data_IF_653198544424
#
_entry.id   IF_653198544424
#
_cell.length_a   1.000
_cell.length_b   1.000
_cell.length_c   1.000
_cell.angle_alpha   90.00
_cell.angle_beta   90.00
_cell.angle_gamma   90.00
#
_symmetry.space_group_name_H-M   'P 1'
#
loop_
_entity.id
_entity.type
_entity.pdbx_description
1 polymer ?
#
# COMPACT_ATOMS: atom_id res chain seq x y z
N UNK A 1 -1.00 7.63 -7.01
CA UNK A 1 -0.57 8.08 -8.41
C UNK A 1 -1.93 8.10 -8.91
N UNK A 2 -3.09 7.14 -8.77
CA UNK A 2 -4.49 7.37 -9.55
C UNK A 2 -5.46 8.12 -8.87
N UNK A 3 -5.69 9.08 -9.30
CA UNK A 3 -6.96 10.05 -8.79
C UNK A 3 -8.11 9.68 -7.78
N UNK A 4 -8.40 8.26 -8.10
CA UNK A 4 -10.00 8.27 -7.43
C UNK A 4 -9.20 7.20 -6.26
N UNK A 5 -7.81 6.63 -6.24
CA UNK A 5 -7.26 7.20 -4.76
C UNK A 5 -6.80 8.04 -3.88
N UNK A 6 -6.41 8.74 -4.65
CA UNK A 6 -6.60 10.22 -3.89
C UNK A 6 -7.86 10.60 -3.48
N UNK A 7 -8.73 10.46 -3.95
CA UNK A 7 -10.11 10.61 -3.61
C UNK A 7 -10.41 9.67 -2.38
N UNK A 8 -10.08 8.35 -2.64
CA UNK A 8 -10.07 7.50 -1.64
C UNK A 8 -9.60 7.83 0.22
N UNK A 9 -8.38 8.03 -0.15
CA UNK A 9 -7.63 8.22 0.89
C UNK A 9 -8.48 10.07 1.38
N UNK A 10 -8.59 10.88 0.81
CA UNK A 10 -9.31 11.72 1.44
C UNK A 10 -10.48 11.56 2.32
N UNK A 11 -11.24 11.11 1.49
CA UNK A 11 -12.39 10.51 2.04
C UNK A 11 -12.56 9.55 3.01
N UNK A 12 -11.28 8.54 3.87
CA UNK A 12 -11.21 8.05 4.78
C UNK A 12 -10.48 9.34 5.84
N UNK A 13 -9.67 10.20 5.32
CA UNK A 13 -8.86 10.74 6.17
C UNK A 13 -9.62 11.12 7.39
N UNK A 14 -11.03 11.99 7.27
CA UNK A 14 -11.93 12.57 7.87
C UNK A 14 -12.55 11.74 9.01
N UNK A 15 -12.57 10.38 8.96
CA UNK A 15 -13.20 9.47 10.23
C UNK A 15 -12.04 9.65 11.24
N UNK A 16 -12.72 9.57 12.65
CA UNK A 16 -11.58 9.84 13.44
C UNK A 16 -11.12 8.76 14.33
N UNK A 17 -10.93 7.52 13.68
CA UNK A 17 -10.53 5.89 14.15
C UNK A 17 -9.17 5.73 12.84
N UNK A 18 -9.36 6.67 11.71
CA UNK A 18 -7.91 6.41 10.37
C UNK A 18 -7.28 7.74 11.18
N UNK A 19 -5.43 7.09 10.52
CA UNK A 19 -4.52 7.34 10.61
C UNK A 19 -4.07 7.59 9.27
N UNK A 20 -3.92 8.49 8.17
CA UNK A 20 -3.52 8.25 6.81
C UNK A 20 -1.81 8.97 7.24
N UNK A 21 -0.86 7.63 7.23
CA UNK A 21 0.78 7.92 7.20
C UNK A 21 1.43 8.49 5.78
N UNK A 22 1.73 9.72 5.53
CA UNK A 22 1.99 9.81 4.12
C UNK A 22 3.58 9.74 4.15
N UNK A 23 3.78 8.42 2.91
CA UNK A 23 5.23 8.54 2.52
C UNK A 23 6.03 9.39 1.96
N UNK A 24 7.23 9.82 1.59
CA UNK A 24 7.68 10.29 0.43
C UNK A 24 8.75 9.02 -0.55
N UNK A 25 8.36 9.61 -1.80
CA UNK A 25 9.29 8.52 -2.47
C UNK A 25 10.42 8.11 -2.82
N UNK A 26 10.62 9.29 -2.03
CA UNK A 26 12.60 9.01 -2.14
C UNK A 26 13.02 8.23 -0.50
N UNK A 27 11.95 8.44 0.42
CA UNK A 27 12.40 7.60 1.57
C UNK A 27 12.25 5.67 0.85
N UNK A 28 12.11 5.55 -0.03
CA UNK A 28 12.57 4.36 -0.62
C UNK A 28 13.62 3.88 -0.78
N UNK A 29 14.41 5.25 -1.37
CA UNK A 29 16.14 5.15 -1.45
C UNK A 29 16.63 5.72 -0.26
N UNK A 30 16.27 6.09 0.84
CA UNK A 30 17.19 6.73 1.66
C UNK A 30 16.69 6.86 2.86
N UNK A 31 15.14 6.13 2.81
CA UNK A 31 14.67 6.28 4.26
C UNK A 31 14.85 4.63 4.94
N UNK A 32 14.72 4.83 6.24
CA UNK A 32 14.99 3.51 7.16
C UNK A 32 13.31 2.93 6.76
N UNK A 33 13.41 1.47 6.20
CA UNK A 33 12.27 1.02 6.71
C UNK A 33 11.55 0.51 7.86
N UNK A 34 12.34 0.15 8.84
CA UNK A 34 12.28 0.45 10.34
C UNK A 34 11.55 1.35 10.65
N UNK A 35 11.68 2.53 10.58
CA UNK A 35 10.90 3.84 11.15
C UNK A 35 9.90 3.95 10.83
N UNK A 36 9.54 4.02 9.77
CA UNK A 36 7.90 3.87 9.01
C UNK A 36 7.43 2.86 9.42
N UNK A 37 8.01 1.90 9.84
CA UNK A 37 7.20 0.41 10.55
C UNK A 37 7.02 0.44 11.78
N UNK A 38 7.72 1.22 13.10
CA UNK A 38 7.54 1.18 13.78
C UNK A 38 6.03 2.84 13.93
N UNK A 39 6.36 3.58 12.79
CA UNK A 39 5.06 4.84 12.88
C UNK A 39 3.90 3.83 12.45
N UNK A 40 3.52 3.35 11.42
CA UNK A 40 2.89 2.77 11.36
C UNK A 40 2.30 1.86 12.59
N UNK A 41 3.10 0.98 12.82
CA UNK A 41 3.01 0.14 14.04
C UNK A 41 2.19 0.90 15.26
N UNK A 42 2.97 1.95 15.58
CA UNK A 42 2.21 3.28 16.60
C UNK A 42 0.75 3.05 16.17
N UNK A 43 0.35 3.54 15.04
CA UNK A 43 -1.18 4.02 14.65
C UNK A 43 -1.86 2.80 14.89
N UNK A 44 -1.44 1.24 14.71
CA UNK A 44 -1.89 -0.11 14.71
C UNK A 44 -1.89 -0.15 16.25
N UNK A 45 -1.37 0.04 17.50
CA UNK A 45 -1.04 -0.05 18.92
C UNK A 45 -2.59 0.95 19.07
N UNK A 46 -2.52 2.04 18.51
CA UNK A 46 -3.49 3.19 19.22
C UNK A 46 -5.00 2.55 18.60
N UNK A 47 -5.16 1.24 17.90
CA UNK A 47 -6.40 0.75 17.96
C UNK A 47 -7.07 1.51 16.60
N UNK A 48 -6.08 2.75 15.81
CA UNK A 48 -6.74 3.06 14.06
C UNK A 48 -6.54 2.40 13.22
N UNK A 49 -6.98 2.57 11.99
CA UNK A 49 -7.15 2.20 11.01
C UNK A 49 -5.77 2.90 10.18
N UNK A 50 -4.39 2.13 9.75
CA UNK A 50 -3.51 2.90 9.52
C UNK A 50 -4.10 2.51 7.57
N UNK A 51 -3.77 4.31 7.01
CA UNK A 51 -4.05 3.76 5.92
C UNK A 51 -2.34 4.65 5.73
N UNK A 52 -1.66 3.64 4.50
CA UNK A 52 -0.17 4.33 3.97
C UNK A 52 -0.48 4.48 2.74
N UNK A 53 -0.07 5.79 2.49
CA UNK A 53 0.35 6.11 0.87
C UNK A 53 1.27 6.94 0.69
N UNK A 54 2.18 6.85 -0.53
CA UNK A 54 2.78 7.92 -1.22
C UNK A 54 2.37 9.29 -1.75
N UNK A 55 2.79 10.31 -1.07
CA UNK A 55 2.61 11.19 -1.26
C UNK A 55 1.96 11.56 -2.79
N UNK A 56 0.55 12.41 -2.72
CA UNK A 56 0.41 13.34 -3.77
C UNK A 56 0.70 14.23 -4.38
N UNK A 57 2.03 14.34 -4.76
CA UNK A 57 3.33 14.96 -5.66
C UNK A 57 2.80 15.25 -6.92
N UNK A 58 1.71 16.51 -7.55
CA UNK A 58 1.22 16.50 -8.67
C UNK A 58 2.20 17.02 -9.62
N UNK A 59 3.72 17.33 -8.96
CA UNK A 59 5.07 18.13 -9.99
C UNK A 59 5.77 16.42 -10.12
N UNK A 60 5.67 15.14 -9.59
CA UNK A 60 6.25 14.78 -9.33
C UNK A 60 6.02 13.31 -10.85
N UNK A 61 4.83 13.54 -11.37
CA UNK A 61 4.17 12.62 -12.67
C UNK A 61 5.55 13.11 -13.88
N UNK A 62 5.85 14.24 -13.87
CA UNK A 62 6.89 14.90 -14.28
C UNK A 62 8.52 14.76 -14.00
N UNK A 63 8.41 15.07 -12.57
CA UNK A 63 9.36 14.57 -11.86
C UNK A 63 10.17 13.28 -12.34
N UNK A 64 9.00 12.04 -11.87
CA UNK A 64 9.71 10.68 -12.18
C UNK A 64 10.93 10.57 -13.26
N UNK A 65 10.58 10.74 -14.79
CA UNK A 65 11.70 11.18 -15.41
C UNK A 65 13.40 11.85 -15.30
N UNK A 66 12.75 12.63 -14.81
CA UNK A 66 14.17 12.98 -14.05
C UNK A 66 15.01 12.42 -13.19
N UNK A 67 13.81 11.59 -11.89
CA UNK A 67 14.91 11.15 -11.13
C UNK A 67 14.89 9.79 -11.40
N UNK A 68 14.69 9.15 -12.43
CA UNK A 68 14.90 8.05 -13.22
C UNK A 68 16.27 8.13 -14.32
N UNK A 69 16.57 9.08 -14.75
CA UNK A 69 17.68 9.65 -15.08
C UNK A 69 18.86 9.65 -14.27
N UNK A 70 18.66 10.30 -13.18
CA UNK A 70 19.57 10.85 -11.89
C UNK A 70 19.86 9.32 -11.23
N UNK A 71 19.06 8.88 -10.92
CA UNK A 71 19.67 7.58 -10.56
C UNK A 71 19.80 6.17 -11.31
N UNK A 72 19.66 6.55 -13.22
CA UNK A 72 20.21 5.60 -13.64
C UNK A 72 19.20 4.54 -14.22
N UNK A 73 17.90 4.61 -13.24
CA UNK A 73 17.04 3.29 -13.06
C UNK A 73 15.95 3.46 -14.54
N UNK A 74 15.38 2.40 -15.15
CA UNK A 74 14.40 2.60 -15.45
C UNK A 74 12.92 3.02 -14.83
N UNK A 75 11.82 3.52 -15.63
CA UNK A 75 10.46 3.46 -15.04
C UNK A 75 9.92 2.58 -14.01
N UNK A 76 10.44 1.53 -14.63
CA UNK A 76 9.59 -0.12 -13.93
C UNK A 76 10.41 -0.37 -12.89
N UNK A 77 12.19 -0.37 -13.52
CA UNK A 77 12.91 -0.65 -11.97
C UNK A 77 12.77 0.23 -10.95
N UNK A 78 12.60 1.87 -11.09
CA UNK A 78 12.38 2.54 -9.93
C UNK A 78 10.63 2.45 -9.41
N UNK A 79 9.29 2.20 -9.90
CA UNK A 79 8.28 1.20 -9.79
C UNK A 79 8.57 0.09 -8.74
N UNK A 80 8.93 -0.12 -9.34
CA UNK A 80 9.30 -1.85 -8.55
C UNK A 80 10.48 -1.81 -7.00
N UNK A 81 11.49 -0.95 -7.18
CA UNK A 81 12.20 -0.26 -5.95
C UNK A 81 11.35 -0.19 -4.84
N UNK A 82 9.94 0.67 -4.92
CA UNK A 82 8.83 1.39 -4.43
C UNK A 82 8.47 0.57 -3.49
N UNK A 83 7.86 -0.64 -4.97
CA UNK A 83 6.82 -1.71 -4.14
C UNK A 83 7.66 -2.76 -3.22
N UNK A 84 8.84 -2.50 -3.53
CA UNK A 84 10.02 -3.55 -2.59
C UNK A 84 9.81 -2.82 -1.52
N UNK A 85 10.44 -1.28 -1.39
CA UNK A 85 10.75 -0.56 0.14
C UNK A 85 9.08 -1.00 0.62
N UNK A 86 8.13 -0.31 0.22
CA UNK A 86 6.71 -0.57 0.74
C UNK A 86 6.57 -2.02 1.69
N UNK A 87 6.72 -2.87 0.65
CA UNK A 87 6.83 -4.38 0.97
C UNK A 87 7.16 -4.64 2.20
N UNK A 88 8.63 -4.04 2.46
CA UNK A 88 9.51 -4.58 3.73
C UNK A 88 8.89 -3.79 5.10
N UNK A 89 8.73 -2.05 4.62
CA UNK A 89 7.65 -1.37 5.51
C UNK A 89 7.13 -2.13 6.04
N UNK A 90 6.01 -2.76 5.39
CA UNK A 90 4.63 -3.95 5.77
C UNK A 90 5.13 -4.65 5.97
N UNK A 91 6.36 -5.55 6.13
CA UNK A 91 6.63 -6.90 6.42
C UNK A 91 6.69 -6.46 7.57
N UNK A 92 7.47 -5.12 8.20
CA UNK A 92 8.16 -5.02 9.10
C UNK A 92 7.30 -4.23 10.23
N UNK A 93 6.15 -3.70 9.43
CA UNK A 93 5.14 -3.33 10.66
C UNK A 93 4.31 -4.10 11.17
N UNK A 94 3.44 -5.14 10.38
CA UNK A 94 2.72 -6.31 10.58
C UNK A 94 3.54 -7.36 11.65
N UNK A 95 4.74 -7.35 11.86
CA UNK A 95 5.36 -8.15 12.59
C UNK A 95 5.47 -7.10 14.54
N UNK A 96 6.01 -5.75 13.81
CA UNK A 96 5.65 -4.79 15.43
C UNK A 96 4.08 -4.77 15.73
N UNK A 97 3.11 -4.80 14.67
CA UNK A 97 1.81 -4.70 15.26
C UNK A 97 0.83 -5.65 14.07
N UNK A 98 0.37 -6.56 14.51
CA UNK A 98 -0.47 -7.41 13.43
C UNK A 98 -2.05 -6.66 12.64
N UNK A 99 -2.24 -5.74 12.34
CA UNK A 99 -3.90 -5.46 11.71
C UNK A 99 -4.89 -6.52 11.72
N UNK A 100 -6.01 -5.91 11.55
CA UNK A 100 -7.19 -6.78 11.71
C UNK A 100 -7.24 -7.48 10.19
N UNK A 101 -6.92 -7.34 9.20
CA UNK A 101 -6.69 -7.09 7.62
C UNK A 101 -5.78 -6.36 6.66
N UNK A 102 -5.81 -6.80 5.89
CA UNK A 102 -4.18 -6.09 4.70
C UNK A 102 -5.67 -5.23 3.73
N UNK A 103 -5.35 -4.21 3.21
CA UNK A 103 -5.80 -3.31 1.90
C UNK A 103 -4.43 -3.22 1.23
N UNK A 104 -4.96 -3.61 0.02
CA UNK A 104 -3.62 -2.94 -1.43
C UNK A 104 -4.07 -2.39 -2.35
N UNK A 105 -3.90 -1.81 -2.77
CA UNK A 105 -4.40 -1.10 -3.52
C UNK A 105 -3.30 -0.53 -4.98
N UNK A 106 -2.84 -1.59 -5.54
CA UNK A 106 -2.08 -1.33 -6.48
C UNK A 106 -1.67 -2.63 -6.87
N UNK A 107 -1.62 -3.06 -8.10
CA UNK A 107 -1.38 -4.77 -8.60
C UNK A 107 0.60 -4.90 -7.90
N UNK A 108 1.43 -4.12 -8.59
CA UNK A 108 2.69 -4.60 -7.74
C UNK A 108 2.86 -4.55 -7.05
N UNK A 109 2.61 -3.32 -5.43
CA UNK A 109 2.29 -3.42 -4.15
C UNK A 109 1.83 -4.40 -3.94
N UNK A 110 0.44 -5.07 -4.34
CA UNK A 110 -0.17 -6.42 -3.67
C UNK A 110 1.05 -7.41 -3.55
N UNK A 111 1.80 -7.70 -5.06
CA UNK A 111 2.62 -8.76 -5.40
C UNK A 111 3.59 -8.60 -4.81
N UNK A 112 4.22 -7.60 -4.51
CA UNK A 112 5.36 -6.99 -3.51
C UNK A 112 5.43 -7.52 -1.72
N UNK A 113 4.31 -7.17 -1.19
CA UNK A 113 3.82 -7.57 -0.08
C UNK A 113 3.43 -8.85 0.14
N UNK A 114 2.81 -9.42 -1.06
CA UNK A 114 2.64 -10.79 -0.84
C UNK A 114 4.15 -11.90 -0.40
N UNK A 115 4.99 -11.35 -1.52
CA UNK A 115 6.19 -12.06 -1.87
C UNK A 115 7.35 -11.66 -0.47
N UNK A 116 6.75 -10.25 0.00
CA UNK A 116 7.82 -9.94 1.42
C UNK A 116 6.96 -10.70 2.69
N UNK A 117 6.04 -11.32 2.56
CA UNK A 117 5.28 -11.93 3.19
C UNK A 117 5.48 -13.28 3.87
N UNK A 118 5.66 -13.20 2.02
CA UNK A 118 6.43 -15.33 2.17
C UNK A 118 4.85 -16.10 1.76
N UNK A 119 4.04 -15.15 1.02
CA UNK A 119 3.07 -15.91 0.27
C UNK A 119 3.67 -16.59 -1.34
N UNK A 120 3.14 -17.66 -1.10
CA UNK A 120 2.88 -18.37 -2.43
C UNK A 120 1.84 -18.51 -3.64
N UNK A 121 0.81 -17.52 -2.95
CA UNK A 121 -0.54 -17.51 -3.90
C UNK A 121 -1.31 -16.47 -3.12
N UNK A 122 -2.76 -16.59 -3.72
CA UNK A 122 -3.91 -15.94 -3.19
C UNK A 122 -4.66 -16.73 -3.31
N UNK A 123 -5.62 -16.69 -2.13
CA UNK A 123 -7.01 -17.64 -1.69
C UNK A 123 -7.83 -16.49 -2.38
N UNK A 124 -8.63 -16.58 -3.09
CA UNK A 124 -10.09 -15.40 -2.89
C UNK A 124 -10.95 -16.21 -2.54
N UNK A 125 -11.52 -15.68 -1.45
CA UNK A 125 -12.92 -15.92 -0.84
C UNK A 125 -14.44 -15.25 -1.12
N UNK A 126 -14.41 -13.97 -1.89
CA UNK A 126 -15.01 -13.18 -2.59
C UNK A 126 -14.95 -11.95 -2.94
N UNK A 127 -16.04 -11.04 -3.41
CA UNK A 127 -15.37 -9.58 -3.34
C UNK A 127 -16.39 -8.75 -2.04
N UNK A 128 -15.45 -7.73 -2.32
CA UNK A 128 -15.89 -6.28 -1.52
C UNK A 128 -16.41 -5.18 -2.65
N UNK A 129 -17.50 -4.53 -2.10
CA UNK A 129 -18.03 -3.12 -2.93
C UNK A 129 -17.91 -3.56 -4.29
N UNK A 130 -18.41 -4.53 -4.93
CA UNK A 130 -18.19 -5.41 -6.37
C UNK A 130 -17.24 -5.16 -7.03
N UNK A 131 -15.89 -4.63 -6.74
CA UNK A 131 -14.51 -4.00 -7.08
C UNK A 131 -13.26 -4.75 -6.50
N UNK A 132 -13.33 -4.66 -5.32
CA UNK A 132 -12.47 -5.50 -4.45
C UNK A 132 -12.11 -7.01 -4.49
N UNK A 133 -11.68 -7.93 -4.65
CA UNK A 133 -11.12 -9.62 -4.49
C UNK A 133 -10.83 -9.51 -3.03
N UNK A 134 -11.32 -10.47 -2.28
CA UNK A 134 -10.75 -10.19 -0.89
C UNK A 134 -10.73 -11.83 -0.84
N UNK A 135 -9.81 -12.10 0.12
CA UNK A 135 -9.02 -13.70 0.41
C UNK A 135 -7.93 -13.80 1.31
N UNK A 136 -7.45 -14.50 1.34
CA UNK A 136 -6.58 -15.11 2.31
C UNK A 136 -5.32 -15.41 1.27
N UNK A 137 -3.98 -15.02 1.69
CA UNK A 137 -2.63 -15.64 1.23
C UNK A 137 -2.62 -16.65 1.97
N UNK A 138 -1.87 -17.48 0.63
CA UNK A 138 -1.41 -19.13 0.82
C UNK A 138 0.11 -18.94 1.08
N UNK A 139 0.41 -19.88 2.26
CA UNK A 139 1.71 -19.63 3.05
C UNK A 139 2.27 -18.63 3.24
N UNK A 140 3.56 -18.10 3.87
CA UNK A 140 4.02 -17.19 4.41
C UNK A 140 3.45 -16.75 6.01
N UNK A 141 3.75 -15.63 6.12
CA UNK A 141 3.44 -15.82 7.56
C UNK A 141 2.46 -14.59 8.03
N UNK A 142 1.42 -14.37 7.30
CA UNK A 142 0.00 -13.76 7.17
C UNK A 142 -0.99 -14.73 6.67
N UNK A 143 -1.65 -14.71 7.78
CA UNK A 143 -2.61 -15.90 8.00
C UNK A 143 -4.34 -14.83 8.21
N UNK A 144 -4.65 -13.56 7.92
CA UNK A 144 -5.57 -12.95 8.36
C UNK A 144 -6.22 -12.58 6.62
N UNK A 145 -7.13 -11.90 6.56
CA UNK A 145 -7.70 -11.37 5.60
C UNK A 145 -7.07 -10.27 4.80
N UNK A 146 -6.84 -10.44 3.26
CA UNK A 146 -6.32 -9.34 2.43
C UNK A 146 -7.51 -9.10 1.45
N UNK A 147 -7.58 -7.67 1.39
CA UNK A 147 -8.32 -7.43 -0.02
C UNK A 147 -7.56 -6.83 -1.04
N UNK A 148 -7.50 -6.72 -2.01
CA UNK A 148 -6.90 -6.08 -3.14
C UNK A 148 -7.72 -5.41 -4.37
N UNK A 149 -6.85 -4.56 -4.50
CA UNK A 149 -7.43 -3.63 -5.66
C UNK A 149 -6.83 -3.10 -6.80
N UNK A 150 -7.09 -2.80 -7.97
CA UNK A 150 -6.41 -2.30 -9.38
C UNK A 150 -6.29 -1.11 -8.96
N UNK A 151 -5.36 -0.63 -9.66
CA UNK A 151 -4.68 0.94 -9.88
C UNK A 151 -5.31 1.40 -11.12
N UNK A 152 -6.57 2.31 -10.64
CA UNK A 152 -7.37 2.73 -11.82
C UNK A 152 -8.49 1.32 -12.20
N UNK A 153 -8.99 0.80 -11.38
CA UNK A 153 -10.46 0.04 -11.63
C UNK A 153 -11.44 1.23 -11.93
N UNK A 154 -12.22 0.81 -12.85
CA UNK A 154 -13.52 2.05 -13.41
C UNK A 154 -14.44 2.51 -12.56
N UNK A 155 -15.19 3.44 -12.53
CA UNK A 155 -15.82 3.99 -11.38
C UNK A 155 -17.35 3.28 -11.53
N UNK A 156 -17.62 2.03 -10.73
CA UNK A 156 -18.53 1.51 -9.87
C UNK A 156 -18.85 2.22 -8.72
N UNK A 157 -20.03 3.01 -8.23
CA UNK A 157 -20.47 4.03 -7.33
C UNK A 157 -19.75 3.12 -5.90
N UNK A 158 -20.12 1.90 -6.21
CA UNK A 158 -19.55 1.14 -4.80
C UNK A 158 -18.28 1.32 -4.42
N UNK A 159 -17.27 1.46 -5.48
CA UNK A 159 -15.90 1.69 -5.23
C UNK A 159 -15.09 2.59 -4.37
N UNK A 160 -16.27 3.70 -4.56
CA UNK A 160 -16.11 4.86 -3.95
C UNK A 160 -15.83 5.12 -2.45
N UNK A 161 -16.88 3.56 -2.00
CA UNK A 161 -16.97 3.81 -0.67
C UNK A 161 -16.25 3.09 0.76
N UNK A 162 -14.93 2.49 -0.36
CA UNK A 162 -14.52 1.91 0.67
C UNK A 162 -12.76 2.94 1.38
#
# INVERSE_FOLDING_TARGET
>A
MSEMAQRQVAALQVHSRVRVIEIDVEQAFSGSPKEEASRIAGALREGQHCVVTTRPNHAVRHGIEARCRERGLSRAAYGEHICAWLADVTAQAVAQSSPGALYLSGGDVAIAVAHALGATGFQIRGRVAECVPYGHFLGGRWSRPVMTKAGGSAPTPRCYML
#
